data_IF_655652335476
#
_entry.id   IF_655652335476
#
_cell.length_a   1.000
_cell.length_b   1.000
_cell.length_c   1.000
_cell.angle_alpha   90.00
_cell.angle_beta   90.00
_cell.angle_gamma   90.00
#
_symmetry.space_group_name_H-M   'P 1'
#
loop_
_entity.id
_entity.type
_entity.pdbx_description
1 polymer ?
#
# COMPACT_ATOMS: atom_id res chain seq x y z
N UNK A 1 -16.91 3.38 -10.01
CA UNK A 1 -16.13 4.28 -9.19
C UNK A 1 -15.82 3.85 -7.51
N UNK A 2 -14.92 3.05 -7.32
CA UNK A 2 -15.13 2.11 -5.99
C UNK A 2 -14.71 3.08 -4.68
N UNK A 3 -15.67 3.13 -3.48
CA UNK A 3 -15.59 3.37 -2.28
C UNK A 3 -14.43 3.09 -1.25
N UNK A 4 -13.87 3.31 -0.60
CA UNK A 4 -12.88 2.75 0.38
C UNK A 4 -13.29 3.73 1.56
N UNK A 5 -13.30 2.61 2.45
CA UNK A 5 -13.76 3.34 3.86
C UNK A 5 -12.78 2.57 4.80
N UNK A 6 -12.09 3.57 5.59
CA UNK A 6 -11.11 2.82 7.05
C UNK A 6 -11.71 2.95 8.12
N UNK A 7 -11.20 2.02 9.48
CA UNK A 7 -11.45 1.66 10.48
C UNK A 7 -11.08 2.90 11.21
N UNK A 8 -11.54 3.38 12.43
CA UNK A 8 -10.10 4.64 13.04
C UNK A 8 -9.38 3.66 13.50
N UNK A 9 -8.43 4.96 13.28
CA UNK A 9 -7.23 4.39 14.03
C UNK A 9 -6.71 2.84 13.34
N UNK A 10 -6.08 2.33 12.40
CA UNK A 10 -5.53 1.18 12.07
C UNK A 10 -4.42 0.54 12.05
N UNK A 11 -4.38 -0.64 12.32
CA UNK A 11 -2.50 -1.20 12.46
C UNK A 11 -1.92 -1.74 11.09
N UNK A 12 -1.68 -0.96 10.47
CA UNK A 12 -1.18 -1.21 8.77
C UNK A 12 0.14 -1.65 8.62
N UNK A 13 0.44 -2.99 7.72
CA UNK A 13 1.59 -2.64 7.44
C UNK A 13 2.31 -1.77 5.98
N UNK A 14 3.31 -0.97 6.66
CA UNK A 14 3.79 -0.16 5.43
C UNK A 14 5.09 -0.11 4.89
N UNK A 15 5.37 -0.75 3.83
CA UNK A 15 6.46 -1.09 2.69
C UNK A 15 7.25 0.34 2.70
N UNK A 16 8.14 0.89 3.25
CA UNK A 16 9.04 2.47 3.25
C UNK A 16 9.86 2.02 2.17
N UNK A 17 9.75 2.39 0.83
CA UNK A 17 10.96 1.98 -0.08
C UNK A 17 11.85 3.41 -0.14
N UNK A 18 13.23 2.80 0.24
CA UNK A 18 14.53 3.06 -0.18
C UNK A 18 15.47 2.70 -1.41
N UNK A 19 16.48 3.61 -1.82
CA UNK A 19 16.78 3.73 -2.87
C UNK A 19 17.08 2.06 -3.92
N UNK A 20 17.40 1.42 -2.52
CA UNK A 20 18.34 -0.30 -2.67
C UNK A 20 17.40 -1.45 -2.00
N UNK A 21 16.16 -0.94 -1.10
CA UNK A 21 16.16 -1.68 -0.24
C UNK A 21 14.54 -1.27 0.73
N UNK A 22 13.65 -2.52 1.03
CA UNK A 22 12.27 -1.86 1.26
C UNK A 22 12.32 -2.07 3.18
N UNK A 23 11.93 -1.06 3.85
CA UNK A 23 11.46 -1.80 5.70
C UNK A 23 10.42 -1.61 5.29
N UNK A 24 9.42 -2.83 5.75
CA UNK A 24 8.26 -3.26 6.31
C UNK A 24 8.18 -3.16 7.55
N UNK A 25 7.44 -2.28 8.21
CA UNK A 25 6.80 -2.03 9.42
C UNK A 25 5.19 -1.72 10.01
N UNK A 26 4.94 -2.07 10.95
CA UNK A 26 3.43 -1.79 11.60
C UNK A 26 3.97 -0.68 12.08
N UNK A 27 2.24 0.06 11.71
CA UNK A 27 2.10 1.72 11.74
C UNK A 27 0.90 1.41 11.83
N UNK A 28 0.55 2.63 13.06
CA UNK A 28 -1.33 3.03 13.13
C UNK A 28 -1.31 4.46 12.41
N UNK A 29 -2.36 4.21 12.05
CA UNK A 29 -2.41 5.29 11.16
C UNK A 29 -3.83 6.14 11.92
N UNK A 30 -3.48 7.47 12.43
CA UNK A 30 -4.22 8.04 13.22
C UNK A 30 -4.53 9.39 13.53
N UNK A 31 -4.23 9.79 12.06
CA UNK A 31 -4.26 11.44 11.67
C UNK A 31 -3.30 12.31 12.52
N UNK A 32 -2.67 11.69 13.31
CA UNK A 32 -1.30 12.48 14.46
C UNK A 32 -0.34 13.72 12.96
N UNK A 33 0.59 13.93 13.63
CA UNK A 33 1.54 14.25 12.74
C UNK A 33 2.85 13.40 12.10
N UNK A 34 2.72 11.95 12.54
CA UNK A 34 3.50 11.01 12.13
C UNK A 34 2.89 10.13 11.28
N UNK A 35 1.74 10.64 10.80
CA UNK A 35 0.79 10.17 9.91
C UNK A 35 1.16 10.64 8.48
N UNK A 36 1.61 9.64 7.50
CA UNK A 36 2.67 10.55 6.69
C UNK A 36 1.84 9.58 5.13
N UNK A 37 0.44 8.75 5.31
CA UNK A 37 -0.56 8.08 4.78
C UNK A 37 -1.82 8.65 4.38
N UNK A 38 -2.97 9.12 5.49
CA UNK A 38 -4.03 9.36 5.44
C UNK A 38 -4.09 11.03 4.94
N UNK A 39 -3.12 12.26 5.40
CA UNK A 39 -3.22 13.30 5.27
C UNK A 39 -2.73 13.42 3.89
N UNK A 40 -1.70 12.26 3.19
CA UNK A 40 -1.40 12.41 1.74
C UNK A 40 -2.45 11.97 0.64
N UNK A 41 -3.34 11.14 1.14
CA UNK A 41 -4.51 10.35 0.39
C UNK A 41 -5.62 11.63 0.04
N UNK A 42 -5.71 11.74 1.34
CA UNK A 42 -7.06 12.72 1.38
C UNK A 42 -6.63 14.67 0.35
N UNK A 43 -5.10 14.86 0.50
CA UNK A 43 -4.88 15.84 0.08
C UNK A 43 -4.75 15.78 -1.39
N UNK A 44 -4.55 14.62 -1.89
CA UNK A 44 -4.58 13.78 -3.39
C UNK A 44 -6.01 13.83 -4.02
N UNK A 45 -6.94 13.30 -3.32
CA UNK A 45 -8.47 13.03 -3.68
C UNK A 45 -8.95 14.51 -3.75
N UNK A 46 -8.58 15.48 -2.44
CA UNK A 46 -9.03 16.83 -2.59
C UNK A 46 -8.36 17.52 -3.91
N UNK A 47 -7.21 17.36 -4.05
CA UNK A 47 -6.98 17.69 -5.68
C UNK A 47 -7.64 17.87 -6.75
N UNK A 48 -8.57 16.33 -6.62
CA UNK A 48 -9.48 15.94 -7.78
C UNK A 48 -8.93 14.85 -8.52
N UNK A 49 -8.01 14.01 -7.79
CA UNK A 49 -6.95 12.72 -8.50
C UNK A 49 -7.64 11.90 -7.66
N UNK A 50 -7.71 10.46 -9.00
CA UNK A 50 -7.94 9.01 -8.43
C UNK A 50 -6.50 8.75 -7.94
N UNK A 51 -6.33 7.66 -7.10
CA UNK A 51 -5.60 6.75 -7.12
C UNK A 51 -5.74 4.98 -7.35
N UNK A 52 -4.46 4.61 -7.89
CA UNK A 52 -4.53 3.28 -7.95
C UNK A 52 -4.29 3.02 -6.80
N UNK A 53 -4.86 1.31 -6.75
CA UNK A 53 -4.63 -0.03 -5.52
C UNK A 53 -4.56 -1.49 -6.27
N UNK A 54 -4.01 -2.55 -5.49
CA UNK A 54 -4.68 -3.90 -5.87
C UNK A 54 -5.27 -4.42 -4.94
N UNK A 55 -5.52 -5.69 -4.92
CA UNK A 55 -5.72 -6.62 -3.56
C UNK A 55 -5.75 -8.13 -3.70
N UNK A 56 -5.33 -8.88 -2.78
CA UNK A 56 -4.93 -10.22 -2.63
C UNK A 56 -5.15 -10.62 -0.97
N UNK A 57 -6.14 -11.96 -1.25
CA UNK A 57 -6.33 -12.42 0.24
C UNK A 57 -6.36 -11.42 1.06
N UNK A 58 -7.59 -10.91 1.10
CA UNK A 58 -8.38 -10.32 2.17
C UNK A 58 -7.08 -8.89 2.40
N UNK A 59 -6.29 -8.68 1.83
CA UNK A 59 -5.31 -7.54 1.92
C UNK A 59 -5.78 -6.20 0.92
N UNK A 60 -5.84 -5.22 1.12
CA UNK A 60 -6.07 -4.15 0.04
C UNK A 60 -4.18 -3.06 0.29
N UNK A 61 -3.80 -2.89 -1.08
CA UNK A 61 -2.45 -2.52 -1.05
C UNK A 61 -2.50 -1.12 -2.00
N UNK A 62 -2.16 -0.05 -1.10
CA UNK A 62 -2.46 1.43 -1.73
C UNK A 62 -0.76 2.04 -1.76
N UNK A 63 -0.51 2.31 -3.01
CA UNK A 63 0.62 3.11 -2.77
C UNK A 63 0.72 4.42 -2.79
N UNK A 64 1.98 4.66 -2.16
CA UNK A 64 1.58 6.97 -2.68
C UNK A 64 1.38 6.71 -3.77
N UNK A 65 0.45 7.55 -3.99
CA UNK A 65 -0.15 8.13 -5.39
C UNK A 65 0.66 9.59 -5.58
N UNK A 66 1.47 10.00 -5.16
CA UNK A 66 2.42 11.41 -5.50
C UNK A 66 3.06 10.61 -6.56
N UNK A 67 3.70 11.37 -7.47
CA UNK A 67 5.04 11.06 -8.01
C UNK A 67 5.80 11.99 -7.99
N UNK A 68 7.29 11.54 -6.92
CA UNK A 68 8.66 12.09 -6.88
C UNK A 68 9.34 12.07 -7.89
N UNK A 69 9.47 13.35 -8.76
CA UNK A 69 10.17 12.95 -10.01
C UNK A 69 11.42 12.48 -10.13
N UNK A 70 12.31 12.12 -8.53
CA UNK A 70 13.44 11.86 -8.27
C UNK A 70 13.64 10.19 -8.12
N UNK A 71 12.45 9.60 -8.15
CA UNK A 71 11.90 8.31 -7.86
C UNK A 71 12.26 7.35 -9.44
N UNK A 72 12.28 5.82 -9.15
CA UNK A 72 12.36 5.53 -10.40
C UNK A 72 11.04 4.82 -9.85
N UNK A 73 10.40 4.24 -11.19
CA UNK A 73 9.12 3.67 -11.37
C UNK A 73 9.20 1.99 -10.69
N UNK A 74 8.62 1.84 -9.67
CA UNK A 74 8.12 0.40 -8.60
C UNK A 74 7.22 -0.18 -9.21
N UNK A 75 6.99 -1.63 -9.77
CA UNK A 75 6.48 -2.21 -9.66
C UNK A 75 5.40 -3.50 -8.86
N UNK A 76 4.61 -3.52 -8.54
CA UNK A 76 4.02 -4.38 -7.54
C UNK A 76 3.03 -4.83 -7.81
N UNK A 77 3.26 -6.31 -7.87
CA UNK A 77 2.10 -7.25 -7.55
C UNK A 77 2.60 -8.39 -6.76
N UNK A 78 1.23 -9.17 -6.64
CA UNK A 78 1.14 -10.42 -6.25
C UNK A 78 1.25 -11.53 -7.22
N UNK A 79 2.36 -12.70 -7.00
CA UNK A 79 3.32 -13.43 -7.96
C UNK A 79 2.03 -14.09 -8.91
N UNK A 80 0.65 -14.09 -8.94
CA UNK A 80 -0.43 -14.27 -9.67
C UNK A 80 -1.62 -14.00 -9.58
N UNK A 81 -2.37 -13.31 -9.20
CA UNK A 81 -3.69 -12.78 -8.68
C UNK A 81 -4.58 -11.82 -8.97
N UNK A 82 -3.20 -10.35 -9.43
CA UNK A 82 -3.64 -9.23 -10.26
C UNK A 82 -2.64 -8.78 -10.87
N UNK A 83 -3.62 -8.04 -11.85
CA UNK A 83 -2.39 -6.66 -12.65
C UNK A 83 -1.30 -6.29 -12.30
N UNK A 84 -0.25 -5.91 -12.35
CA UNK A 84 0.80 -5.69 -11.33
C UNK A 84 -0.03 -3.99 -11.65
N UNK A 85 0.46 -2.69 -10.20
CA UNK A 85 0.38 -1.23 -10.53
C UNK A 85 2.07 -0.75 -10.42
N UNK A 86 1.69 -0.28 -11.04
CA UNK A 86 3.03 1.18 -10.25
C UNK A 86 2.71 2.16 -9.62
N UNK A 87 4.13 2.68 -9.24
CA UNK A 87 4.39 3.59 -8.56
C UNK A 87 5.56 4.47 -8.45
N UNK A 88 5.65 5.66 -8.01
CA UNK A 88 7.04 6.70 -7.83
C UNK A 88 6.49 7.50 -6.99
N UNK A 89 5.99 6.55 -5.60
CA UNK A 89 6.09 7.21 -4.32
C UNK A 89 6.79 6.38 -3.61
N UNK A 90 6.52 7.07 -2.08
CA UNK A 90 8.18 5.93 -1.09
C UNK A 90 7.33 5.21 -0.28
N UNK A 91 6.07 5.34 -0.08
CA UNK A 91 5.62 4.22 0.79
C UNK A 91 4.43 3.47 0.18
N UNK A 92 4.34 1.97 0.39
CA UNK A 92 3.05 1.52 0.08
C UNK A 92 2.28 0.78 1.29
N UNK A 93 1.01 1.07 1.55
CA UNK A 93 0.32 0.69 2.94
C UNK A 93 -0.27 -0.26 2.51
N UNK A 94 -0.77 -1.63 3.16
CA UNK A 94 -1.19 -2.22 3.35
C UNK A 94 -2.37 -2.84 4.37
N UNK A 95 -3.45 -2.56 4.12
CA UNK A 95 -5.09 -2.73 4.99
C UNK A 95 -5.47 -4.26 4.77
N UNK A 96 -5.96 -4.84 5.91
CA UNK A 96 -6.72 -5.74 6.04
C UNK A 96 -8.46 -5.05 5.26
N UNK A 97 -8.73 -6.23 4.48
CA UNK A 97 -9.74 -6.06 3.80
C UNK A 97 -11.11 -6.95 5.06
N UNK A 98 -11.96 -5.87 5.81
CA UNK A 98 -13.14 -6.48 6.76
C UNK A 98 -14.23 -6.52 6.09
N UNK A 99 -14.86 -6.12 4.40
CA UNK A 99 -15.77 -6.08 4.17
C UNK A 99 -15.49 -5.33 2.40
N UNK A 100 -16.52 -6.37 1.72
CA UNK A 100 -16.38 -5.97 0.10
C UNK A 100 -17.52 -5.85 -0.26
N UNK A 101 -18.23 -5.31 -0.54
CA UNK A 101 -19.30 -5.37 -1.36
C UNK A 101 -19.25 -4.35 -2.43
N UNK A 102 -20.01 -5.00 -3.41
CA UNK A 102 -20.51 -3.81 -4.93
C UNK A 102 -18.88 -3.10 -4.96
N UNK A 103 -19.33 -2.24 -5.00
CA UNK A 103 -18.07 -0.74 -5.38
C UNK A 103 -17.38 -0.28 -3.86
N UNK A 104 -18.01 -0.89 -2.68
CA UNK A 104 -17.14 -0.56 -1.28
C UNK A 104 -16.48 -1.83 -0.92
N UNK A 105 -15.18 -1.16 0.00
CA UNK A 105 -13.97 -1.75 0.37
C UNK A 105 -13.96 -1.21 1.49
N UNK A 106 -14.15 -1.66 3.07
CA UNK A 106 -14.14 -1.39 4.24
C UNK A 106 -12.86 -2.14 4.99
N UNK A 107 -11.86 -1.09 4.30
CA UNK A 107 -10.34 -1.59 5.27
C UNK A 107 -10.14 -1.15 6.81
N UNK A 108 -9.25 -1.75 7.47
CA UNK A 108 -9.07 -1.77 8.70
C UNK A 108 -7.21 -2.30 8.96
N UNK A 109 -7.43 -3.06 10.31
CA UNK A 109 -5.92 -3.63 10.69
C UNK A 109 -5.59 -5.35 10.02
N UNK A 110 -4.43 -4.63 9.88
CA UNK A 110 -3.53 -5.88 9.16
C UNK A 110 -3.68 -6.69 10.46
N UNK A 111 -3.69 -7.95 9.69
CA UNK A 111 -4.16 -9.65 10.37
C UNK A 111 -2.98 -10.25 10.62
N UNK A 112 -2.28 -11.58 11.00
CA UNK A 112 -1.14 -11.35 11.02
C UNK A 112 -0.89 -12.86 9.96
N UNK A 113 -2.02 -13.60 9.10
CA UNK A 113 -2.45 -14.43 8.31
C UNK A 113 -2.19 -13.64 6.98
N UNK A 114 -2.84 -12.04 6.39
CA UNK A 114 -2.32 -11.32 6.00
C UNK A 114 -0.97 -11.01 5.34
N UNK A 115 -0.36 -10.54 7.18
CA UNK A 115 0.95 -10.30 7.01
C UNK A 115 1.82 -11.33 6.78
N UNK A 116 1.30 -12.79 6.77
CA UNK A 116 2.07 -13.67 6.19
C UNK A 116 1.79 -13.95 4.82
N UNK A 117 1.07 -13.36 4.49
CA UNK A 117 0.52 -13.84 2.78
C UNK A 117 1.40 -12.73 2.08
N UNK A 118 1.35 -11.71 2.96
CA UNK A 118 2.22 -10.37 1.88
C UNK A 118 3.92 -10.92 1.86
N UNK A 119 4.04 -11.77 2.96
CA UNK A 119 5.49 -11.60 3.64
C UNK A 119 6.09 -12.90 2.22
N UNK A 120 4.98 -13.77 1.74
CA UNK A 120 5.41 -14.79 1.11
C UNK A 120 4.52 -14.59 -0.38
N UNK A 121 4.22 -13.87 -0.46
CA UNK A 121 3.74 -13.46 -2.49
C UNK A 121 3.56 -11.77 -2.75
N UNK A 122 3.82 -10.91 -1.72
CA UNK A 122 3.87 -9.55 -2.50
C UNK A 122 5.55 -9.60 -3.02
N UNK A 123 5.85 -8.64 -4.12
CA UNK A 123 6.74 -8.76 -4.56
C UNK A 123 6.84 -6.67 -5.51
N UNK A 124 7.79 -6.76 -5.30
CA UNK A 124 8.58 -4.96 -5.40
C UNK A 124 9.82 -5.47 -5.96
N UNK A 125 9.47 -4.51 -7.23
CA UNK A 125 10.82 -4.62 -8.43
C UNK A 125 10.89 -2.81 -9.03
N UNK A 126 12.52 -2.68 -9.30
CA UNK A 126 12.83 -1.89 -9.72
C UNK A 126 12.20 -1.34 -10.97
N UNK A 127 12.20 -0.75 -12.18
CA UNK A 127 12.03 -0.47 -13.35
C UNK A 127 12.53 -1.69 -13.91
N UNK A 128 14.23 -1.96 -13.91
CA UNK A 128 14.51 -2.82 -14.42
C UNK A 128 14.79 -4.11 -13.83
N UNK A 129 13.40 -4.99 -13.35
CA UNK A 129 13.05 -5.48 -12.86
C UNK A 129 13.65 -6.47 -11.91
N UNK A 130 14.36 -5.56 -11.22
CA UNK A 130 15.20 -6.31 -10.37
C UNK A 130 14.41 -6.51 -8.77
N UNK A 131 14.32 -7.42 -8.01
CA UNK A 131 13.43 -7.10 -6.83
C UNK A 131 14.67 -6.85 -5.77
N UNK A 132 13.26 -5.78 -5.19
CA UNK A 132 14.13 -5.00 -3.65
C UNK A 132 13.86 -6.60 -3.04
N UNK A 133 14.99 -5.95 -1.74
CA UNK A 133 15.42 -6.85 -0.92
C UNK A 133 14.28 -6.07 0.32
N UNK A 134 13.03 -6.84 0.94
CA UNK A 134 12.28 -6.61 2.18
C UNK A 134 13.04 -6.56 3.20
N UNK A 135 12.67 -5.76 4.11
CA UNK A 135 13.04 -6.28 5.69
C UNK A 135 12.25 -5.47 6.67
N UNK A 136 11.39 -6.59 7.40
CA UNK A 136 10.39 -6.83 8.18
C UNK A 136 11.45 -6.13 9.49
N UNK A 137 10.35 -5.17 10.48
CA UNK A 137 10.96 -4.69 11.22
C UNK A 137 9.93 -4.40 12.64
#
# INVERSE_FOLDING_TARGET
MTSILFSNSPNVLVYQIHKEKVIAKNITLDYSNSDFIFPVIDTYIDSGNGFDYIFSHDVLVIPDPRSKQSIKTYSLYFNSDMIPISTQGEWIACFGIIKKENDMIVAGNIQLDQTLHLIKHFTITDSNNNRLPIQYT
#
